data_IF_316766786731
#
_entry.id   IF_316766786731
#
_cell.length_a   1.000
_cell.length_b   1.000
_cell.length_c   1.000
_cell.angle_alpha   90.00
_cell.angle_beta   90.00
_cell.angle_gamma   90.00
#
_symmetry.space_group_name_H-M   'P 1'
#
loop_
_entity.id
_entity.type
_entity.pdbx_description
1 polymer ?
#
# COMPACT_ATOMS: atom_id res chain seq x y z
N UNK A 1 -11.78 6.78 35.97
CA UNK A 1 -10.13 7.65 35.78
C UNK A 1 -10.63 9.24 35.39
N UNK A 2 -9.99 10.10 36.16
CA UNK A 2 -10.10 11.60 35.84
C UNK A 2 -9.66 11.56 34.52
N UNK A 3 -10.17 13.15 34.19
CA UNK A 3 -9.91 13.97 32.67
C UNK A 3 -8.88 14.21 32.82
N UNK A 4 -7.98 14.46 33.95
CA UNK A 4 -7.03 14.68 33.53
C UNK A 4 -5.51 13.21 33.18
N UNK A 5 -6.12 12.05 33.78
CA UNK A 5 -5.36 10.74 33.49
C UNK A 5 -5.67 10.54 32.17
N UNK A 6 -6.92 10.75 31.30
CA UNK A 6 -7.13 10.96 30.33
C UNK A 6 -6.16 11.88 29.21
N UNK A 7 -5.81 12.87 30.38
CA UNK A 7 -4.74 14.12 29.34
C UNK A 7 -3.47 13.88 29.27
N UNK A 8 -2.93 12.93 30.33
CA UNK A 8 -1.65 12.64 30.77
C UNK A 8 -1.31 11.16 29.95
N UNK A 9 -1.96 10.42 30.32
CA UNK A 9 -2.02 9.25 29.17
C UNK A 9 -1.69 9.77 27.67
N UNK A 10 -2.94 10.62 26.67
CA UNK A 10 -2.58 11.11 25.52
C UNK A 10 -1.32 11.92 25.41
N UNK A 11 -1.00 12.87 26.23
CA UNK A 11 0.65 13.43 26.30
C UNK A 11 1.97 12.77 26.49
N UNK A 12 1.45 11.36 27.55
CA UNK A 12 2.89 10.43 27.32
C UNK A 12 2.81 9.81 25.83
N UNK A 13 1.74 9.42 25.07
CA UNK A 13 1.76 8.84 23.77
C UNK A 13 2.47 9.47 23.14
N UNK A 14 1.80 10.89 22.62
CA UNK A 14 2.42 11.89 22.38
C UNK A 14 3.89 12.28 22.37
N UNK A 15 4.42 11.82 23.29
CA UNK A 15 6.13 12.64 23.49
C UNK A 15 6.35 10.67 23.41
N UNK A 16 6.33 9.82 23.51
CA UNK A 16 6.69 8.35 22.79
C UNK A 16 6.16 8.12 20.86
N UNK A 17 5.37 8.92 20.61
CA UNK A 17 5.40 8.70 18.89
C UNK A 17 6.07 9.97 18.23
N UNK A 18 6.57 10.84 19.12
CA UNK A 18 7.83 11.91 18.64
C UNK A 18 9.29 11.06 18.78
N UNK A 19 9.47 10.80 19.79
CA UNK A 19 10.60 9.60 20.21
C UNK A 19 10.94 8.87 18.83
N UNK A 20 9.71 7.54 18.37
CA UNK A 20 9.47 6.68 17.40
C UNK A 20 10.30 7.23 15.82
N UNK A 21 8.86 8.39 15.98
CA UNK A 21 9.15 9.38 14.66
C UNK A 21 10.54 9.60 14.44
N UNK A 22 11.56 10.22 15.04
CA UNK A 22 12.89 10.74 15.38
C UNK A 22 14.03 9.80 15.37
N UNK A 23 13.88 8.28 16.06
CA UNK A 23 14.32 6.73 15.94
C UNK A 23 14.16 6.67 14.55
N UNK A 24 12.55 6.37 14.08
CA UNK A 24 12.70 6.18 12.44
C UNK A 24 13.12 7.21 11.89
N UNK A 25 13.62 8.09 11.37
CA UNK A 25 14.26 9.20 10.44
C UNK A 25 15.75 9.03 11.06
N UNK A 26 16.18 8.88 11.74
CA UNK A 26 17.39 8.26 12.31
C UNK A 26 18.20 6.95 11.74
N UNK A 27 17.56 6.04 11.68
CA UNK A 27 17.70 4.76 11.49
C UNK A 27 17.68 4.95 9.67
N UNK A 28 16.44 5.42 9.55
CA UNK A 28 16.50 5.24 7.44
C UNK A 28 17.64 6.32 7.20
N UNK A 29 17.93 7.06 8.05
CA UNK A 29 18.87 8.08 7.44
C UNK A 29 20.38 7.72 7.00
N UNK A 30 21.16 6.81 8.35
CA UNK A 30 22.10 6.14 8.73
C UNK A 30 22.26 4.92 7.81
N UNK A 31 20.97 4.18 7.63
CA UNK A 31 20.77 3.33 6.78
C UNK A 31 21.00 3.65 4.92
N UNK A 32 20.82 5.24 4.58
CA UNK A 32 20.88 5.55 3.31
C UNK A 32 22.38 5.71 3.17
N UNK A 33 23.03 6.11 4.34
CA UNK A 33 24.33 6.91 4.35
C UNK A 33 25.15 5.38 4.50
N UNK A 34 24.52 4.24 4.74
CA UNK A 34 25.30 3.01 4.53
C UNK A 34 26.88 2.92 3.62
N UNK A 35 27.52 2.40 3.69
CA UNK A 35 28.39 2.41 2.72
C UNK A 35 27.44 1.61 1.99
N UNK A 36 26.67 0.57 1.75
CA UNK A 36 26.26 -0.23 0.59
C UNK A 36 25.16 0.80 -0.27
N UNK A 37 24.89 1.65 0.16
CA UNK A 37 23.39 2.26 -0.47
C UNK A 37 24.24 3.62 -1.17
N UNK A 38 25.55 4.18 -0.23
CA UNK A 38 25.65 5.45 -1.16
C UNK A 38 26.09 5.93 -2.51
N UNK A 39 26.77 4.38 -3.49
CA UNK A 39 26.76 3.92 -4.76
C UNK A 39 25.64 3.83 -5.34
N UNK A 40 24.11 3.98 -4.79
CA UNK A 40 22.85 3.73 -5.39
C UNK A 40 22.22 4.50 -5.80
N UNK A 41 21.33 4.30 -7.30
CA UNK A 41 20.99 5.53 -8.04
C UNK A 41 19.67 6.16 -7.22
N UNK A 42 19.74 7.08 -6.74
CA UNK A 42 18.43 8.50 -6.29
C UNK A 42 17.01 7.42 -5.93
N UNK A 43 16.54 6.99 -7.02
CA UNK A 43 15.16 6.34 -7.05
C UNK A 43 15.23 5.03 -6.27
N UNK A 44 16.54 4.47 -6.48
CA UNK A 44 16.66 3.42 -5.16
C UNK A 44 16.96 3.67 -3.93
N UNK A 45 17.38 4.66 -3.86
CA UNK A 45 17.38 5.66 -2.45
C UNK A 45 16.16 6.00 -1.06
N UNK A 46 15.44 6.38 -2.86
CA UNK A 46 13.71 6.94 -2.37
C UNK A 46 12.92 5.69 -2.03
N UNK A 47 13.00 4.52 -2.44
CA UNK A 47 12.39 3.45 -2.56
C UNK A 47 13.07 3.08 -0.95
N UNK A 48 14.37 2.98 -0.95
CA UNK A 48 15.12 2.60 0.41
C UNK A 48 14.53 2.81 1.44
N UNK A 49 14.24 4.66 0.82
CA UNK A 49 13.60 5.11 2.72
C UNK A 49 12.42 5.43 2.71
N UNK A 50 11.62 5.31 1.65
CA UNK A 50 10.53 4.97 2.27
C UNK A 50 9.78 3.28 2.50
N UNK A 51 10.55 2.30 2.33
CA UNK A 51 10.14 0.69 2.61
C UNK A 51 10.52 0.67 3.91
N UNK A 52 11.93 1.67 4.45
CA UNK A 52 12.59 1.73 5.55
C UNK A 52 11.20 1.94 6.94
N UNK A 53 11.03 3.02 6.27
CA UNK A 53 9.90 4.52 7.31
C UNK A 53 8.38 3.37 7.43
N UNK A 54 8.47 3.11 5.91
CA UNK A 54 6.52 2.10 6.39
C UNK A 54 7.29 0.90 7.29
N UNK A 55 7.92 0.62 7.45
CA UNK A 55 8.06 -0.82 8.01
C UNK A 55 7.93 -0.53 9.35
N UNK A 56 9.13 0.76 9.71
CA UNK A 56 8.88 0.93 11.33
C UNK A 56 7.54 1.47 11.76
N UNK A 57 7.56 2.50 11.00
CA UNK A 57 5.73 3.02 11.62
C UNK A 57 4.83 2.34 11.49
N UNK A 58 5.45 0.37 10.47
CA UNK A 58 4.51 -0.99 11.37
C UNK A 58 4.75 -1.48 12.23
N UNK A 59 6.10 -1.31 12.90
CA UNK A 59 6.68 -2.12 13.89
C UNK A 59 6.15 -1.12 15.35
N UNK A 60 6.42 0.04 15.21
CA UNK A 60 6.16 0.98 16.55
C UNK A 60 4.71 1.69 16.20
N UNK A 61 3.80 1.47 15.16
CA UNK A 61 2.18 2.58 15.71
C UNK A 61 1.33 1.13 15.86
N UNK A 62 1.49 0.00 14.54
CA UNK A 62 0.87 -1.23 14.49
C UNK A 62 0.81 -1.96 15.47
N UNK A 63 2.16 -2.78 15.52
CA UNK A 63 2.32 -3.11 16.36
C UNK A 63 2.84 -2.98 18.13
N UNK A 64 3.10 -1.98 17.61
CA UNK A 64 3.50 -1.20 19.12
C UNK A 64 4.62 -1.81 20.11
N UNK A 65 5.60 -2.54 18.97
CA UNK A 65 6.87 -3.57 19.62
C UNK A 65 8.08 -2.30 19.14
N UNK A 66 9.00 -2.96 19.89
CA UNK A 66 10.75 -2.84 20.07
C UNK A 66 11.32 -3.48 19.08
N UNK A 67 12.43 -2.76 18.33
CA UNK A 67 12.96 -3.31 17.54
C UNK A 67 13.52 -4.69 17.73
N UNK A 68 13.69 -5.10 18.80
CA UNK A 68 14.66 -6.05 19.93
C UNK A 68 13.57 -7.50 19.56
N UNK A 69 12.31 -7.34 19.70
CA UNK A 69 11.28 -8.09 19.37
C UNK A 69 10.98 -8.68 18.30
N UNK A 70 11.78 -8.26 17.53
CA UNK A 70 11.47 -8.64 15.60
C UNK A 70 11.87 -9.83 15.94
N UNK A 71 10.23 -11.15 15.10
CA UNK A 71 10.28 -11.83 14.67
C UNK A 71 10.05 -12.23 13.42
N UNK A 72 10.10 -13.56 12.54
CA UNK A 72 9.65 -14.17 11.44
C UNK A 72 7.59 -13.60 11.56
N UNK A 73 6.90 -13.76 12.72
CA UNK A 73 5.93 -13.24 12.38
C UNK A 73 5.57 -12.08 12.07
N UNK A 74 6.35 -10.79 12.49
CA UNK A 74 6.07 -9.50 11.93
C UNK A 74 6.55 -9.02 10.50
N UNK A 75 7.71 -9.94 9.88
CA UNK A 75 8.07 -10.01 8.73
C UNK A 75 6.86 -10.39 7.87
N UNK A 76 6.45 -11.83 8.16
CA UNK A 76 5.29 -11.96 7.07
C UNK A 76 3.87 -10.95 7.18
N UNK A 77 3.77 -10.55 8.49
CA UNK A 77 2.54 -10.06 8.08
C UNK A 77 2.72 -8.30 7.57
N UNK A 78 4.00 -7.81 7.79
CA UNK A 78 4.24 -6.80 7.08
C UNK A 78 4.37 -7.25 6.01
N UNK A 79 5.48 -8.38 5.09
CA UNK A 79 5.22 -8.24 3.52
C UNK A 79 4.13 -8.56 3.36
N UNK A 80 2.79 -9.91 3.68
CA UNK A 80 1.38 -10.27 3.51
C UNK A 80 0.27 -8.94 3.44
N UNK A 81 0.44 -8.50 4.56
CA UNK A 81 -0.47 -7.69 5.12
C UNK A 81 -0.65 -6.77 4.96
N UNK A 82 0.40 -5.87 5.18
CA UNK A 82 0.69 -4.43 5.78
C UNK A 82 0.95 -3.72 4.34
N UNK A 83 1.94 -4.46 3.73
CA UNK A 83 2.71 -3.90 2.33
C UNK A 83 2.02 -4.15 1.41
N UNK A 84 0.98 -5.03 0.47
CA UNK A 84 -0.07 -4.66 -0.22
C UNK A 84 -0.88 -4.16 0.07
N UNK A 85 -1.29 -3.37 1.07
CA UNK A 85 -2.51 -3.03 1.27
C UNK A 85 -1.92 -1.56 1.37
N UNK A 86 -0.81 -0.97 2.48
CA UNK A 86 -0.64 0.57 2.36
C UNK A 86 0.82 1.08 1.36
N UNK A 87 1.13 -0.25 0.98
CA UNK A 87 2.19 0.75 0.13
C UNK A 87 1.94 0.37 -1.36
N UNK A 88 1.17 1.43 -1.83
CA UNK A 88 1.69 1.79 -3.35
C UNK A 88 2.74 1.77 -4.34
N UNK A 89 2.96 0.06 -4.23
CA UNK A 89 3.99 -0.43 -5.16
C UNK A 89 3.86 -0.56 -6.38
N UNK A 90 4.73 -0.15 -7.63
CA UNK A 90 4.78 -0.49 -8.87
C UNK A 90 5.37 -2.07 -8.72
N UNK A 91 5.08 -2.93 -9.60
CA UNK A 91 5.84 -4.77 -9.93
C UNK A 91 7.71 -4.19 -10.02
N UNK A 92 7.75 -2.75 -10.15
CA UNK A 92 9.47 -2.34 -10.55
C UNK A 92 10.06 -2.34 -9.08
N UNK A 93 9.35 -1.55 -8.30
CA UNK A 93 9.55 -1.58 -6.86
C UNK A 93 9.43 -2.33 -6.22
N UNK A 94 8.51 -3.14 -6.03
CA UNK A 94 8.01 -3.99 -5.34
C UNK A 94 9.17 -5.76 -5.27
N UNK A 95 10.20 -5.25 -6.55
CA UNK A 95 11.10 -6.64 -6.32
C UNK A 95 12.26 -6.19 -5.86
N UNK A 96 11.84 -4.84 -5.44
CA UNK A 96 13.30 -4.01 -4.95
C UNK A 96 13.16 -4.44 -3.37
N UNK A 97 11.75 -4.53 -3.20
CA UNK A 97 11.43 -4.90 -1.42
C UNK A 97 12.32 -5.66 -0.42
N UNK A 98 12.20 -6.98 -1.37
CA UNK A 98 12.84 -8.10 -0.84
C UNK A 98 14.12 -7.57 -0.51
N UNK A 99 15.15 -7.13 -1.42
CA UNK A 99 16.40 -6.68 -1.50
C UNK A 99 16.62 -5.82 -0.07
N UNK A 100 15.73 -4.82 -0.37
CA UNK A 100 16.28 -3.74 0.53
C UNK A 100 15.30 -3.90 2.10
N UNK A 101 14.72 -4.96 1.96
CA UNK A 101 14.08 -4.96 3.49
C UNK A 101 15.50 -5.89 4.08
N UNK A 102 15.88 -7.03 3.19
CA UNK A 102 16.78 -8.06 3.24
C UNK A 102 18.26 -7.04 4.35
N UNK A 103 18.52 -6.09 3.58
CA UNK A 103 19.64 -5.17 3.76
C UNK A 103 19.64 -4.20 4.86
N UNK A 104 18.14 -4.01 5.07
CA UNK A 104 18.01 -3.15 6.72
C UNK A 104 18.26 -3.89 7.73
N UNK A 105 17.31 -5.30 7.41
CA UNK A 105 17.24 -6.62 8.57
C UNK A 105 19.34 -6.55 8.98
N UNK A 106 20.10 -6.55 7.50
CA UNK A 106 21.24 -7.19 8.21
C UNK A 106 22.01 -5.38 8.59
N UNK A 107 21.32 -4.45 7.94
CA UNK A 107 22.00 -3.32 9.49
C UNK A 107 21.55 -2.77 10.62
N UNK A 108 20.12 -3.23 10.76
CA UNK A 108 20.05 -3.24 12.29
C UNK A 108 21.41 -4.21 13.10
N UNK A 109 20.99 -5.76 12.16
CA UNK A 109 22.07 -6.26 13.13
C UNK A 109 23.13 -5.80 13.30
N UNK A 110 24.01 -5.21 12.51
CA UNK A 110 25.29 -4.67 12.40
C UNK A 110 25.14 -3.55 13.85
N UNK A 111 24.00 -2.49 14.06
CA UNK A 111 23.98 -1.56 14.71
C UNK A 111 23.37 -2.73 16.31
N UNK A 112 23.15 -3.09 15.93
CA UNK A 112 23.28 -4.15 17.26
C UNK A 112 21.64 -3.97 17.92
N UNK A 113 20.61 -3.37 16.95
CA UNK A 113 19.44 -3.25 17.56
C UNK A 113 18.85 -4.73 17.13
N UNK A 114 18.84 -5.55 16.62
CA UNK A 114 18.76 -6.74 16.71
C UNK A 114 19.48 -8.02 15.86
N UNK A 115 19.17 -9.47 17.07
CA UNK A 115 20.19 -10.13 17.02
C UNK A 115 19.97 -11.46 15.84
N UNK A 116 18.48 -11.32 15.49
CA UNK A 116 18.31 -11.79 14.76
C UNK A 116 18.08 -11.66 13.14
N UNK A 117 18.98 -11.08 12.45
CA UNK A 117 18.81 -10.03 11.43
C UNK A 117 19.44 -10.90 10.52
N UNK A 118 20.20 -11.80 10.16
CA UNK A 118 20.39 -12.97 9.35
C UNK A 118 19.29 -13.66 8.91
N UNK A 119 18.83 -14.34 10.19
CA UNK A 119 17.69 -15.08 9.76
C UNK A 119 16.47 -14.73 9.37
N UNK A 120 16.14 -13.77 9.53
CA UNK A 120 14.88 -12.46 8.85
C UNK A 120 15.11 -12.39 7.60
N UNK A 121 16.75 -11.68 7.64
CA UNK A 121 17.14 -11.82 6.07
C UNK A 121 16.84 -12.73 4.66
N UNK A 122 16.81 -14.01 4.99
CA UNK A 122 16.83 -15.36 3.97
C UNK A 122 15.75 -15.50 4.52
N UNK A 123 14.67 -15.34 5.06
CA UNK A 123 12.75 -15.18 5.08
C UNK A 123 12.59 -14.68 4.20
N UNK A 124 12.84 -13.20 4.01
CA UNK A 124 12.33 -12.22 3.16
C UNK A 124 12.64 -12.62 1.60
N UNK A 125 13.84 -12.84 1.86
CA UNK A 125 14.32 -13.51 0.29
C UNK A 125 13.57 -14.54 -0.19
N UNK A 126 13.39 -15.72 0.22
CA UNK A 126 12.75 -16.42 0.71
C UNK A 126 10.97 -16.42 0.39
N UNK A 127 10.60 -15.38 0.11
CA UNK A 127 9.13 -14.81 0.35
C UNK A 127 8.65 -13.72 -0.43
N UNK A 128 9.92 -13.55 -1.40
CA UNK A 128 9.58 -12.33 -2.54
C UNK A 128 8.70 -12.93 -3.53
N UNK A 129 8.76 -14.29 -4.28
CA UNK A 129 7.83 -14.75 -5.28
C UNK A 129 6.16 -14.75 -4.50
N UNK A 130 5.97 -15.09 -3.55
CA UNK A 130 4.64 -14.84 -2.88
C UNK A 130 4.54 -13.04 -2.77
N UNK A 131 5.10 -12.83 -2.03
CA UNK A 131 5.08 -11.42 -2.07
C UNK A 131 4.63 -10.70 -3.63
N UNK A 132 5.34 -10.85 -3.99
CA UNK A 132 5.14 -10.28 -5.74
C UNK A 132 3.41 -10.78 -6.60
N UNK A 133 3.03 -11.74 -6.36
CA UNK A 133 1.51 -12.27 -6.37
C UNK A 133 0.42 -11.61 -5.64
N UNK A 134 0.83 -11.07 -4.38
CA UNK A 134 -0.26 -10.21 -3.75
C UNK A 134 -0.03 -9.13 -4.41
N UNK A 135 0.96 -7.95 -5.13
CA UNK A 135 0.99 -6.88 -5.25
C UNK A 135 -0.41 -6.66 -6.56
N UNK A 136 -1.09 -6.17 -5.78
CA UNK A 136 -2.27 -5.83 -7.16
C UNK A 136 -1.63 -5.74 -8.16
N UNK A 137 -1.26 -5.89 -9.63
CA UNK A 137 -0.44 -5.89 -11.15
C UNK A 137 -1.77 -4.75 -11.38
N UNK A 138 -1.35 -3.37 -12.16
CA UNK A 138 -1.92 -2.93 -12.40
C UNK A 138 -2.81 -3.51 -13.72
N UNK A 139 -3.68 -3.69 -13.40
CA UNK A 139 -4.72 -4.64 -15.00
C UNK A 139 -4.60 -3.09 -15.88
N UNK A 140 -4.51 -3.44 -16.71
CA UNK A 140 -4.26 -2.50 -17.85
C UNK A 140 -5.78 -2.57 -17.86
N UNK A 141 -6.44 -1.51 -18.05
CA UNK A 141 -7.38 -0.82 -18.18
C UNK A 141 -7.50 -0.54 -19.86
N UNK A 142 -7.31 -2.11 -20.54
CA UNK A 142 -7.39 -1.42 -22.06
C UNK A 142 -9.39 -1.36 -22.27
N UNK A 143 -9.36 -0.01 -22.40
CA UNK A 143 -10.23 0.69 -23.40
C UNK A 143 -10.53 -0.20 -24.08
N UNK A 144 -11.62 -1.10 -24.34
CA UNK A 144 -12.99 -1.59 -24.95
C UNK A 144 -13.84 -0.56 -24.42
N UNK A 145 -14.36 0.70 -25.52
CA UNK A 145 -15.65 0.66 -25.82
C UNK A 145 -16.50 -0.10 -26.22
N UNK A 146 -17.05 -0.92 -25.74
CA UNK A 146 -18.30 -1.65 -25.98
C UNK A 146 -19.33 -0.92 -26.81
N UNK A 147 -19.38 -0.60 -28.03
CA UNK A 147 -19.82 -0.10 -28.73
C UNK A 147 -21.37 -0.75 -28.96
N UNK A 148 -22.36 0.06 -28.80
CA UNK A 148 -24.19 -0.54 -28.82
C UNK A 148 -24.01 -1.09 -30.14
N UNK A 149 -24.48 -2.40 -30.75
CA UNK A 149 -25.78 -3.07 -31.43
C UNK A 149 -25.44 -4.21 -31.21
N UNK A 150 -27.18 -4.31 -31.32
CA UNK A 150 -27.85 -5.50 -31.32
C UNK A 150 -27.25 -6.89 -32.39
N UNK A 151 -27.83 -8.21 -32.29
CA UNK A 151 -29.27 -8.41 -32.30
C UNK A 151 -28.91 -9.74 -32.18
N UNK A 152 -29.78 -10.85 -31.59
CA UNK A 152 -30.90 -11.66 -31.88
C UNK A 152 -31.23 -12.60 -30.98
N UNK A 153 -32.17 -12.46 -30.32
CA UNK A 153 -33.43 -13.35 -29.74
C UNK A 153 -33.69 -15.11 -29.63
N UNK A 154 -34.01 -15.43 -28.54
CA UNK A 154 -34.99 -16.48 -28.56
C UNK A 154 -36.22 -15.96 -27.61
N UNK A 155 -37.18 -16.10 -28.43
CA UNK A 155 -38.74 -16.12 -27.83
C UNK A 155 -38.62 -16.53 -26.42
N UNK A 156 -39.66 -15.98 -25.55
CA UNK A 156 -41.03 -16.59 -24.82
C UNK A 156 -41.61 -15.04 -24.56
N UNK A 157 -42.92 -15.38 -24.30
CA UNK A 157 -44.19 -15.14 -24.41
C UNK A 157 -44.43 -13.73 -23.16
N UNK A 158 -45.18 -12.78 -23.33
CA UNK A 158 -46.24 -12.05 -22.92
C UNK A 158 -46.45 -11.18 -22.41
N UNK A 159 -48.15 -10.32 -22.97
CA UNK A 159 -48.24 -9.28 -22.40
C UNK A 159 -48.10 -7.88 -22.38
N UNK A 160 -48.44 -6.73 -23.32
CA UNK A 160 -49.20 -5.76 -23.24
C UNK A 160 -48.45 -4.67 -22.29
N UNK A 161 -48.14 -3.67 -22.64
CA UNK A 161 -48.81 -2.22 -22.92
C UNK A 161 -48.04 -0.85 -23.48
N UNK A 162 -48.70 -0.01 -24.38
CA UNK A 162 -48.38 1.17 -25.11
C UNK A 162 -47.07 1.37 -25.78
N UNK A 163 -47.56 2.54 -26.65
CA UNK A 163 -46.38 2.63 -27.46
C UNK A 163 -45.92 3.87 -27.06
N UNK A 164 -44.55 4.68 -26.56
CA UNK A 164 -43.96 5.66 -26.65
C UNK A 164 -44.10 6.12 -28.18
N UNK A 165 -44.31 7.32 -28.33
CA UNK A 165 -44.31 7.81 -29.69
C UNK A 165 -43.05 8.88 -29.99
N UNK A 166 -41.85 8.38 -30.81
CA UNK A 166 -41.23 9.25 -30.69
C UNK A 166 -41.01 10.09 -31.69
N UNK A 167 -41.53 11.49 -31.12
CA UNK A 167 -41.64 12.52 -31.81
C UNK A 167 -40.01 12.90 -32.34
N UNK A 168 -39.75 13.46 -33.95
CA UNK A 168 -38.52 13.50 -34.86
C UNK A 168 -38.30 15.26 -34.39
N UNK A 169 -36.73 15.64 -34.09
CA UNK A 169 -36.16 16.71 -33.83
C UNK A 169 -36.74 17.93 -34.71
N UNK A 170 -37.75 17.69 -35.37
CA UNK A 170 -37.90 18.95 -36.97
C UNK A 170 -39.68 18.72 -36.65
N UNK A 171 -40.55 18.06 -35.67
CA UNK A 171 -41.60 18.19 -35.52
C UNK A 171 -42.14 19.50 -34.74
N UNK A 172 -43.49 20.24 -35.00
CA UNK A 172 -43.73 21.52 -34.20
C UNK A 172 -44.01 20.74 -32.67
N UNK A 173 -43.57 21.32 -31.74
CA UNK A 173 -43.66 20.97 -30.45
C UNK A 173 -45.27 21.38 -29.90
N UNK A 174 -45.72 20.75 -29.42
CA UNK A 174 -47.01 20.63 -29.24
C UNK A 174 -47.18 21.78 -27.87
N UNK A 175 -46.52 22.09 -27.03
CA UNK A 175 -46.41 22.87 -26.06
C UNK A 175 -46.06 24.16 -26.60
N UNK A 176 -47.36 25.30 -27.25
CA UNK A 176 -47.12 26.30 -27.28
C UNK A 176 -46.25 27.13 -26.33
N UNK A 177 -45.04 27.79 -26.23
CA UNK A 177 -45.17 29.26 -25.69
C UNK A 177 -43.84 29.83 -25.93
N UNK A 178 -44.23 30.43 -27.00
CA UNK A 178 -44.03 31.90 -27.56
C UNK A 178 -45.23 33.02 -27.15
N UNK A 179 -44.66 33.49 -26.50
CA UNK A 179 -45.36 34.83 -25.83
C UNK A 179 -44.44 35.96 -26.47
#
# INVERSE_FOLDING_TARGET
MSLADIQEKKAEERKREKRLVHVTNALTHDFLQSKSFKSKPKTYKDNADYIGKSFLDYLFFEDKKELRELNNIHIRHFMFDYAPRRLTFTTENAKQVSEILAKFLGFLETEGHIKNGSELSKEVKGNNRAFLKLIPKRIKTTTKKADAKKTKSTKRDSKKLAPEIKVGRNDPCPCGSGK
#
